data_IF_169282957911
#
_entry.id   IF_169282957911
#
_cell.length_a   1.000
_cell.length_b   1.000
_cell.length_c   1.000
_cell.angle_alpha   90.00
_cell.angle_beta   90.00
_cell.angle_gamma   90.00
#
_symmetry.space_group_name_H-M   'P 1'
#
loop_
_entity.id
_entity.type
_entity.pdbx_description
1 polymer ?
#
# COMPACT_ATOMS: atom_id res chain seq x y z
N UNK A 1 -4.94 1.16 -31.18
CA UNK A 1 -3.78 1.78 -30.62
C UNK A 1 -3.10 2.75 -31.94
N UNK A 2 -3.30 4.11 -32.03
CA UNK A 2 -2.92 4.65 -32.76
C UNK A 2 -1.76 5.51 -31.34
N UNK A 3 -1.32 6.72 -31.64
CA UNK A 3 -0.39 6.99 -30.66
C UNK A 3 -1.24 7.91 -29.65
N UNK A 4 -2.39 8.78 -30.18
CA UNK A 4 -3.19 9.38 -29.62
C UNK A 4 -3.99 8.23 -28.10
N UNK A 5 -4.69 7.27 -28.66
CA UNK A 5 -4.94 6.18 -27.50
C UNK A 5 -3.90 6.20 -26.91
N UNK A 6 -2.84 5.65 -27.70
CA UNK A 6 -1.60 5.19 -26.04
C UNK A 6 -1.35 6.53 -25.34
N UNK A 7 -1.29 7.71 -25.71
CA UNK A 7 -1.05 8.55 -24.51
C UNK A 7 -2.17 8.43 -23.29
N UNK A 8 -3.42 8.59 -24.01
CA UNK A 8 -4.85 8.70 -23.03
C UNK A 8 -4.57 7.69 -21.55
N UNK A 9 -3.90 6.50 -22.25
CA UNK A 9 -3.96 5.12 -21.44
C UNK A 9 -2.98 5.73 -20.70
N UNK A 10 -1.40 5.87 -21.32
CA UNK A 10 -0.41 6.36 -19.75
C UNK A 10 -0.98 7.89 -19.05
N UNK A 11 -1.52 8.35 -19.11
CA UNK A 11 -1.84 9.34 -18.87
C UNK A 11 -2.77 9.29 -17.67
N UNK A 12 -3.89 8.11 -17.73
CA UNK A 12 -4.96 7.70 -17.06
C UNK A 12 -4.33 6.38 -15.99
N UNK A 13 -3.31 5.65 -15.97
CA UNK A 13 -2.60 4.46 -15.20
C UNK A 13 -2.14 4.48 -14.55
N UNK A 14 -1.35 5.48 -14.27
CA UNK A 14 -0.79 6.01 -12.85
C UNK A 14 -1.28 7.57 -12.06
N UNK A 15 -2.90 7.57 -11.73
CA UNK A 15 -3.40 8.40 -11.31
C UNK A 15 -2.92 9.21 -10.13
N UNK A 16 -2.05 8.52 -9.02
CA UNK A 16 -1.59 8.94 -7.55
C UNK A 16 -0.43 8.19 -7.74
N UNK A 17 0.06 8.60 -5.92
CA UNK A 17 0.92 7.81 -5.27
C UNK A 17 0.72 6.30 -4.71
N UNK A 18 1.70 5.35 -4.72
CA UNK A 18 1.04 4.15 -4.57
C UNK A 18 1.69 3.27 -5.33
N UNK A 19 1.53 1.95 -4.71
CA UNK A 19 1.87 0.49 -5.53
C UNK A 19 0.96 -0.05 -6.22
N UNK A 20 1.49 -0.70 -7.38
CA UNK A 20 0.22 -1.23 -8.75
C UNK A 20 -0.90 -2.07 -7.64
N UNK A 21 -1.83 -1.68 -8.59
CA UNK A 21 -3.07 -1.53 -7.34
C UNK A 21 -3.65 -3.61 -7.73
N UNK A 22 -3.14 -3.76 -8.80
CA UNK A 22 -3.02 -5.69 -8.47
C UNK A 22 -2.72 -6.39 -7.65
N UNK A 23 -2.89 -7.34 -7.35
CA UNK A 23 -2.12 -8.40 -6.43
C UNK A 23 -0.74 -9.00 -7.57
N UNK A 24 -0.01 -8.20 -7.78
CA UNK A 24 1.24 -7.93 -8.02
C UNK A 24 2.48 -8.20 -6.61
N UNK A 25 3.55 -8.80 -6.66
CA UNK A 25 4.37 -8.53 -5.71
C UNK A 25 4.07 -7.82 -4.69
N UNK A 26 3.75 -6.31 -4.57
CA UNK A 26 4.01 -5.17 -3.37
C UNK A 26 3.21 -5.90 -3.02
N UNK A 27 1.64 -5.99 -3.06
CA UNK A 27 0.60 -6.21 -2.74
C UNK A 27 0.81 -7.41 -2.14
N UNK A 28 0.94 -8.66 -2.63
CA UNK A 28 1.32 -9.93 -2.39
C UNK A 28 2.36 -9.77 -1.28
N UNK A 29 3.24 -9.23 -1.01
CA UNK A 29 3.99 -9.64 0.12
C UNK A 29 3.78 -8.71 1.55
N UNK A 30 2.94 -7.51 1.24
CA UNK A 30 1.77 -6.34 1.98
C UNK A 30 1.46 -7.79 2.53
N UNK A 31 0.37 -8.63 2.08
CA UNK A 31 -0.41 -9.38 2.62
C UNK A 31 0.39 -10.39 3.42
N UNK A 32 1.73 -10.91 2.78
CA UNK A 32 2.05 -11.84 3.51
C UNK A 32 2.87 -11.40 4.87
N UNK A 33 3.10 -9.84 5.21
CA UNK A 33 3.62 -9.13 6.25
C UNK A 33 2.62 -9.48 7.21
N UNK A 34 1.13 -9.06 6.78
CA UNK A 34 0.21 -9.15 7.89
C UNK A 34 0.01 -10.47 7.99
N UNK A 35 -0.21 -11.66 7.09
CA UNK A 35 -0.32 -12.99 7.23
C UNK A 35 0.86 -13.40 8.56
N UNK A 36 1.96 -13.41 8.31
CA UNK A 36 3.36 -13.75 9.14
C UNK A 36 3.17 -12.74 10.63
N UNK A 37 2.16 -12.17 10.66
CA UNK A 37 2.18 -10.92 12.09
C UNK A 37 3.52 -10.10 11.87
N UNK A 38 3.45 -9.87 10.70
CA UNK A 38 5.10 -9.13 11.10
C UNK A 38 4.74 -6.81 10.84
N UNK A 39 2.85 -7.12 9.81
CA UNK A 39 2.19 -5.82 10.11
C UNK A 39 1.46 -5.81 10.93
N UNK A 40 0.84 -4.56 10.91
CA UNK A 40 -0.40 -4.63 11.83
C UNK A 40 -1.31 -4.83 10.99
N UNK A 41 -2.52 -5.53 11.60
CA UNK A 41 -4.08 -6.04 10.94
C UNK A 41 -4.56 -4.95 10.48
N UNK A 42 -4.82 -5.36 9.03
CA UNK A 42 -5.52 -4.25 8.06
C UNK A 42 -4.84 -3.53 7.40
N UNK A 43 -3.71 -3.53 8.20
CA UNK A 43 -2.64 -2.33 7.36
C UNK A 43 -2.02 -2.40 6.12
N UNK A 44 -2.39 -3.57 5.31
CA UNK A 44 -1.86 -4.00 3.86
C UNK A 44 -2.80 -3.61 2.73
N UNK A 45 -4.12 -3.23 3.90
CA UNK A 45 -5.69 -2.44 2.95
C UNK A 45 -5.67 -0.90 2.56
N UNK A 46 -4.94 -0.36 3.14
CA UNK A 46 -4.67 1.12 3.21
C UNK A 46 -4.10 1.72 2.06
N UNK A 47 -5.15 2.57 1.66
CA UNK A 47 -4.61 3.19 -0.01
C UNK A 47 -3.18 4.01 0.59
N UNK A 48 -2.95 4.20 -0.26
CA UNK A 48 -1.45 4.95 -0.31
C UNK A 48 -1.46 6.45 0.30
N UNK A 49 -2.82 7.30 -0.61
CA UNK A 49 -2.99 8.83 -1.01
C UNK A 49 -4.26 8.85 0.94
N UNK A 50 -4.33 7.94 1.12
CA UNK A 50 -5.87 8.56 2.17
C UNK A 50 -4.82 8.50 3.77
N UNK A 51 -5.24 9.56 4.03
CA UNK A 51 -4.80 9.94 5.56
C UNK A 51 -4.92 8.68 6.60
N UNK A 52 -6.13 7.99 6.78
CA UNK A 52 -6.37 6.66 7.40
C UNK A 52 -5.38 5.40 7.49
N UNK A 53 -4.37 5.42 6.62
CA UNK A 53 -3.20 5.13 6.49
C UNK A 53 -1.76 5.53 7.60
N UNK A 54 -2.39 6.99 8.00
CA UNK A 54 -1.07 7.56 9.08
C UNK A 54 -1.49 6.81 10.35
N UNK A 55 -2.83 6.12 10.69
CA UNK A 55 -3.17 5.93 11.98
C UNK A 55 -1.99 4.82 12.02
N UNK A 56 -2.25 3.75 11.07
CA UNK A 56 -1.22 2.68 10.68
C UNK A 56 -0.06 2.62 11.21
N UNK A 57 0.72 4.49 10.91
CA UNK A 57 2.07 4.44 10.64
C UNK A 57 2.57 5.08 12.69
N UNK A 58 1.72 5.16 13.28
CA UNK A 58 1.43 5.58 14.94
C UNK A 58 1.39 4.49 15.53
N UNK A 59 0.31 3.75 15.15
CA UNK A 59 0.03 2.71 15.83
C UNK A 59 1.44 1.64 15.99
N UNK A 60 2.20 1.71 14.48
CA UNK A 60 3.10 0.75 14.30
C UNK A 60 4.72 1.64 15.22
N UNK A 61 4.63 2.36 15.48
CA UNK A 61 5.36 3.30 16.49
C UNK A 61 5.38 2.83 17.71
N UNK A 62 3.47 3.33 18.18
CA UNK A 62 3.59 2.74 19.46
C UNK A 62 3.95 0.92 19.39
N UNK A 63 3.58 0.27 18.75
CA UNK A 63 3.88 -1.64 18.83
C UNK A 63 4.80 -1.89 19.07
N UNK A 64 5.99 -0.79 18.25
CA UNK A 64 7.36 -1.53 18.21
C UNK A 64 7.61 -1.14 20.15
N UNK A 65 7.92 -0.11 20.04
CA UNK A 65 7.60 0.31 21.99
C UNK A 65 7.24 -1.03 22.83
N UNK A 66 6.20 -1.18 22.58
CA UNK A 66 5.46 -2.40 23.48
C UNK A 66 6.46 -3.39 23.49
N UNK A 67 7.12 -4.15 22.29
CA UNK A 67 7.87 -5.01 21.96
C UNK A 67 8.97 -5.24 22.45
N UNK A 68 9.32 -3.74 22.72
CA UNK A 68 10.97 -4.00 23.30
C UNK A 68 11.24 -3.59 24.68
N UNK A 69 9.89 -3.55 25.53
CA UNK A 69 9.87 -2.61 26.48
C UNK A 69 9.68 -4.55 27.57
#
# INVERSE_FOLDING_TARGET
IDDAELLEIEQAACPSAGSCGAQFTANTMATVAEAIGLALPYSCGAPAPYEMRDRFNFASGEKIMELIA
#
